data_IF_974469293944
#
_entry.id   IF_974469293944
#
_cell.length_a   1.000
_cell.length_b   1.000
_cell.length_c   1.000
_cell.angle_alpha   90.00
_cell.angle_beta   90.00
_cell.angle_gamma   90.00
#
_symmetry.space_group_name_H-M   'P 1'
#
loop_
_entity.id
_entity.type
_entity.pdbx_description
1 polymer ?
#
# COMPACT_ATOMS: atom_id res chain seq x y z
N UNK A 1 -12.61 -21.37 14.52
CA UNK A 1 -13.20 -20.60 13.98
C UNK A 1 -12.73 -20.02 12.96
N UNK A 2 -12.99 -19.85 12.00
CA UNK A 2 -12.43 -18.73 10.88
C UNK A 2 -12.32 -17.38 11.33
N UNK A 3 -11.00 -16.81 11.31
CA UNK A 3 -10.99 -15.07 11.88
C UNK A 3 -11.82 -13.91 10.35
N UNK A 4 -12.58 -13.26 10.90
CA UNK A 4 -13.05 -12.60 10.44
C UNK A 4 -11.97 -11.31 9.55
N UNK A 5 -12.15 -10.47 8.29
CA UNK A 5 -11.41 -9.60 8.38
C UNK A 5 -10.75 -8.82 9.00
N UNK A 6 -11.89 -8.31 10.17
CA UNK A 6 -11.12 -7.40 11.38
C UNK A 6 -10.18 -7.94 12.30
N UNK A 7 -10.64 -9.36 12.61
CA UNK A 7 -9.73 -10.29 13.66
C UNK A 7 -8.18 -10.45 12.91
N UNK A 8 -8.10 -10.05 11.66
CA UNK A 8 -6.75 -9.90 10.87
C UNK A 8 -6.03 -9.16 11.41
N UNK A 9 -7.22 -7.65 10.46
CA UNK A 9 -6.65 -6.64 10.45
C UNK A 9 -5.66 -5.86 11.65
N UNK A 10 -6.67 -6.59 13.14
CA UNK A 10 -5.83 -6.00 14.60
C UNK A 10 -4.68 -6.36 14.71
N UNK A 11 -3.93 -7.81 13.94
CA UNK A 11 -2.66 -8.01 14.00
C UNK A 11 -1.55 -7.79 13.29
N UNK A 12 -1.74 -6.68 12.26
CA UNK A 12 -1.00 -6.07 11.17
C UNK A 12 0.09 -5.32 11.89
N UNK A 13 1.21 -5.69 11.00
CA UNK A 13 2.67 -4.61 11.61
C UNK A 13 3.20 -4.08 10.18
N UNK A 14 2.67 -4.75 9.15
CA UNK A 14 3.49 -4.36 7.93
C UNK A 14 2.14 -4.31 7.00
N UNK A 15 1.84 -3.37 6.27
CA UNK A 15 1.11 -2.77 5.21
C UNK A 15 1.61 -2.72 3.80
N UNK A 16 1.24 -3.47 2.99
CA UNK A 16 2.35 -4.10 1.24
C UNK A 16 1.14 -3.47 0.37
N UNK A 17 1.86 -3.25 -0.20
CA UNK A 17 0.43 -2.47 -1.69
C UNK A 17 1.43 -2.98 -3.31
N UNK A 18 1.02 -3.14 -3.68
CA UNK A 18 1.03 -3.32 -5.52
C UNK A 18 1.04 -2.08 -5.75
N UNK A 19 1.37 -1.90 -6.73
CA UNK A 19 1.50 -0.20 -7.21
C UNK A 19 0.27 -0.19 -8.85
N UNK A 20 0.42 -0.99 -9.38
CA UNK A 20 -0.61 -0.57 -10.69
C UNK A 20 -1.60 -1.45 -10.93
N UNK A 21 -2.71 -0.47 -10.57
CA UNK A 21 -3.66 -0.98 -10.18
C UNK A 21 -4.70 -1.33 -8.96
N UNK A 22 -3.64 -0.61 -8.08
CA UNK A 22 -3.76 -0.63 -6.06
C UNK A 22 -3.51 1.06 -5.95
N UNK A 23 -2.26 1.45 -6.40
CA UNK A 23 -2.00 2.71 -6.09
C UNK A 23 -2.03 3.91 -7.37
N UNK A 24 -2.31 3.45 -8.33
CA UNK A 24 -2.75 3.69 -9.33
C UNK A 24 -3.54 2.78 -10.22
N UNK A 25 -4.51 3.62 -10.92
CA UNK A 25 -6.04 2.68 -11.79
C UNK A 25 -5.28 1.59 -12.75
N UNK A 26 -3.73 1.69 -12.55
CA UNK A 26 -3.36 0.52 -13.58
C UNK A 26 -3.32 0.60 -14.96
N UNK A 27 -3.30 1.53 -15.71
CA UNK A 27 -2.76 2.71 -16.77
C UNK A 27 -1.46 2.92 -17.11
N UNK A 28 -1.18 2.28 -17.92
CA UNK A 28 0.97 2.79 -18.11
C UNK A 28 0.46 3.50 -19.44
N UNK A 29 0.41 4.91 -19.31
CA UNK A 29 0.81 5.95 -19.86
C UNK A 29 1.82 6.29 -20.37
N UNK A 30 2.47 6.43 -21.98
CA UNK A 30 4.03 6.56 -22.46
C UNK A 30 4.04 7.91 -23.01
N UNK A 31 4.59 8.46 -22.61
CA UNK A 31 4.81 9.14 -23.85
C UNK A 31 5.89 9.60 -24.79
N UNK A 32 5.79 9.83 -25.99
CA UNK A 32 6.89 9.12 -26.82
C UNK A 32 7.77 10.88 -26.94
N UNK A 33 9.12 10.38 -27.44
CA UNK A 33 10.46 11.52 -27.06
C UNK A 33 10.35 11.13 -28.51
N UNK A 34 11.62 12.54 -28.68
CA UNK A 34 11.87 12.34 -30.07
C UNK A 34 13.71 11.62 -30.38
N UNK A 35 13.84 11.14 -29.46
CA UNK A 35 14.63 10.12 -29.71
C UNK A 35 14.48 8.76 -29.93
N UNK A 36 13.28 8.58 -29.76
CA UNK A 36 12.54 7.21 -30.02
C UNK A 36 11.85 6.55 -28.99
N UNK A 37 12.66 6.93 -27.76
CA UNK A 37 12.19 6.42 -26.24
C UNK A 37 10.49 6.56 -25.69
N UNK A 38 10.13 6.58 -24.93
CA UNK A 38 9.07 6.59 -23.77
C UNK A 38 9.43 6.74 -22.41
N UNK A 39 8.87 8.25 -22.11
CA UNK A 39 8.58 9.07 -20.89
C UNK A 39 7.60 8.02 -20.06
N UNK A 40 7.15 6.94 -18.76
CA UNK A 40 6.20 6.20 -18.33
C UNK A 40 5.75 7.86 -17.47
N UNK A 41 4.64 7.53 -17.82
CA UNK A 41 3.97 8.61 -16.54
C UNK A 41 2.72 8.10 -16.00
N UNK A 42 2.76 8.05 -14.65
CA UNK A 42 1.22 7.27 -13.49
C UNK A 42 0.88 8.52 -12.79
N UNK A 43 -0.24 8.41 -12.24
CA UNK A 43 -1.41 8.94 -11.54
C UNK A 43 -1.27 8.29 -10.05
N UNK A 44 -0.80 9.00 -9.01
CA UNK A 44 -1.50 8.60 -8.12
C UNK A 44 -2.62 9.13 -7.41
N UNK A 45 -3.18 9.01 -6.28
CA UNK A 45 -4.53 9.35 -5.06
C UNK A 45 -3.46 10.21 -4.27
N UNK A 46 -3.97 11.49 -4.10
CA UNK A 46 -3.83 12.43 -2.94
C UNK A 46 -4.37 11.97 -1.77
N UNK A 47 -5.80 11.04 -1.75
CA UNK A 47 -6.45 9.76 -0.35
C UNK A 47 -5.65 9.21 -0.32
N UNK A 48 -4.79 8.04 -0.99
CA UNK A 48 -3.76 7.43 -0.44
C UNK A 48 -2.66 8.10 -0.12
N UNK A 49 -2.13 8.82 -0.23
CA UNK A 49 -0.98 9.57 -0.03
C UNK A 49 -1.17 10.15 1.63
N UNK A 50 -2.69 10.96 1.87
CA UNK A 50 -2.45 11.37 3.74
C UNK A 50 -2.55 9.87 4.25
N UNK A 51 -3.70 8.83 3.88
CA UNK A 51 -3.78 7.59 4.17
C UNK A 51 -2.18 6.91 4.60
N UNK A 52 -1.30 7.32 3.61
CA UNK A 52 0.25 6.42 4.41
C UNK A 52 0.46 7.18 5.03
N UNK A 53 0.66 8.35 5.23
CA UNK A 53 0.54 9.59 6.43
C UNK A 53 0.28 9.05 7.41
N UNK A 54 -1.24 8.59 7.59
CA UNK A 54 -1.77 8.37 8.79
C UNK A 54 -1.59 7.00 9.50
N UNK A 55 -1.11 5.97 8.31
CA UNK A 55 -1.00 4.29 8.77
C UNK A 55 0.54 4.37 9.44
N UNK A 56 1.70 5.51 8.65
CA UNK A 56 2.98 6.02 9.66
C UNK A 56 2.62 6.36 10.65
N UNK A 57 2.19 7.49 10.93
CA UNK A 57 1.67 7.81 12.11
C UNK A 57 1.27 7.01 13.40
N UNK A 58 0.73 6.06 13.03
CA UNK A 58 -0.30 4.75 13.87
C UNK A 58 0.65 3.61 13.49
N UNK A 59 2.10 3.88 13.61
CA UNK A 59 3.54 3.09 13.84
C UNK A 59 3.28 1.54 12.93
N UNK A 60 2.46 1.75 11.67
CA UNK A 60 2.71 0.79 10.87
C UNK A 60 3.72 0.81 9.86
N UNK A 61 4.47 -0.08 9.28
CA UNK A 61 5.52 -0.36 8.04
C UNK A 61 4.78 -0.50 7.47
N UNK A 62 5.11 0.70 6.00
CA UNK A 62 4.22 0.85 4.51
C UNK A 62 5.00 0.23 3.80
N UNK A 63 4.82 -0.75 2.66
CA UNK A 63 6.01 -0.97 1.64
C UNK A 63 5.55 -0.77 0.02
N UNK A 64 5.77 -0.79 -0.61
CA UNK A 64 5.59 -1.29 -2.24
C UNK A 64 6.48 -2.38 -2.53
N UNK A 65 5.54 -3.20 -3.16
CA UNK A 65 5.95 -4.21 -3.91
C UNK A 65 5.40 -4.45 -5.36
N UNK A 66 5.95 -4.03 -6.05
CA UNK A 66 5.72 -4.13 -7.92
C UNK A 66 6.74 -5.08 -8.92
N UNK A 67 5.65 -5.46 -9.88
CA UNK A 67 7.26 -6.17 -10.59
C UNK A 67 7.73 -4.99 -11.63
N UNK A 68 7.41 -4.29 -11.88
CA UNK A 68 8.14 -2.75 -13.03
C UNK A 68 9.11 -2.31 -12.39
N UNK A 69 9.80 -2.21 -13.07
CA UNK A 69 10.83 -1.18 -12.56
C UNK A 69 10.65 0.42 -12.71
N UNK A 70 10.58 1.36 -12.37
CA UNK A 70 9.55 2.99 -12.71
C UNK A 70 10.17 3.63 -11.42
N UNK A 71 10.67 4.94 -12.69
CA UNK A 71 11.58 5.90 -11.49
C UNK A 71 10.59 6.62 -11.15
N UNK A 72 9.19 7.01 -11.78
CA UNK A 72 8.26 7.73 -11.27
C UNK A 72 7.54 6.72 -9.80
N UNK A 73 7.54 5.87 -9.84
CA UNK A 73 7.36 4.60 -8.73
C UNK A 73 8.17 5.32 -7.26
N UNK A 74 9.61 5.11 -7.48
CA UNK A 74 10.73 5.61 -6.75
C UNK A 74 10.80 7.25 -6.44
N UNK A 75 9.97 8.09 -6.98
CA UNK A 75 9.69 8.86 -6.59
C UNK A 75 8.38 9.63 -5.44
N UNK A 76 7.70 8.86 -5.96
CA UNK A 76 6.25 8.54 -5.10
C UNK A 76 6.99 8.41 -3.58
N UNK A 77 7.68 6.57 -3.91
CA UNK A 77 7.77 6.17 -2.39
C UNK A 77 8.80 6.87 -1.82
N UNK A 78 9.52 7.77 -2.25
CA UNK A 78 10.09 8.84 -1.34
C UNK A 78 9.36 9.85 -0.88
N UNK A 79 8.55 10.41 -1.75
CA UNK A 79 7.70 11.89 -1.00
C UNK A 79 6.72 11.24 0.33
N UNK A 80 6.53 10.03 -0.29
CA UNK A 80 5.49 9.10 1.01
C UNK A 80 6.73 8.38 2.00
N UNK A 81 7.87 8.82 2.19
CA UNK A 81 8.58 8.53 3.06
C UNK A 81 8.19 7.01 3.49
N UNK A 82 8.15 5.81 2.37
CA UNK A 82 7.50 4.78 2.38
C UNK A 82 9.05 3.74 2.88
N UNK A 83 8.56 3.00 3.81
CA UNK A 83 9.98 1.93 4.67
C UNK A 83 10.71 1.34 3.76
N UNK A 84 9.46 0.30 3.29
CA UNK A 84 10.26 -0.88 2.08
C UNK A 84 9.19 -0.61 0.30
N UNK A 85 11.14 -0.53 0.02
CA UNK A 85 10.49 -0.22 -2.13
C UNK A 85 11.19 -1.58 -2.35
N UNK A 86 10.32 -2.53 -2.83
CA UNK A 86 10.78 -3.49 -3.98
C UNK A 86 9.95 -3.88 -5.43
N UNK A 87 11.34 -2.62 -6.33
CA UNK A 87 10.59 -3.45 -7.69
C UNK A 87 11.25 -4.29 -8.43
N UNK A 88 11.12 -4.46 -9.61
CA UNK A 88 11.42 -5.53 -10.68
C UNK A 88 11.22 -7.06 -9.61
N UNK A 89 10.23 -6.85 -9.13
CA UNK A 89 9.85 -8.28 -8.34
C UNK A 89 8.44 -9.22 -9.40
N UNK A 90 9.53 -9.93 -9.96
CA UNK A 90 8.69 -11.40 -10.53
C UNK A 90 8.15 -12.39 -9.78
N UNK A 91 8.91 -12.61 -8.72
CA UNK A 91 8.41 -13.34 -7.63
C UNK A 91 8.12 -12.95 -6.04
N UNK A 92 7.07 -11.93 -6.14
CA UNK A 92 6.83 -10.74 -4.83
C UNK A 92 7.19 -11.62 -3.81
N UNK A 93 6.41 -13.12 -3.30
CA UNK A 93 7.20 -13.78 -2.20
C UNK A 93 8.58 -13.46 -1.79
N UNK A 94 10.09 -13.22 -2.71
CA UNK A 94 11.15 -12.51 -2.13
C UNK A 94 11.42 -11.64 -1.62
N UNK A 95 10.71 -11.14 -1.76
CA UNK A 95 10.08 -9.49 -1.31
C UNK A 95 9.78 -9.61 0.36
N UNK A 96 8.81 -10.36 0.31
CA UNK A 96 7.82 -10.60 1.37
C UNK A 96 8.70 -11.32 2.47
N UNK A 97 9.61 -12.62 2.06
CA UNK A 97 10.73 -12.94 2.96
C UNK A 97 11.23 -11.75 3.30
N UNK A 98 12.05 -10.83 2.54
CA UNK A 98 12.92 -10.42 3.38
C UNK A 98 12.39 -9.03 4.28
N UNK A 99 11.38 -8.83 3.63
CA UNK A 99 10.74 -7.71 4.69
C UNK A 99 10.21 -8.63 6.04
N UNK A 100 9.82 -9.64 6.21
CA UNK A 100 9.69 -10.48 7.50
C UNK A 100 10.70 -10.50 8.55
N UNK A 101 12.01 -10.62 7.63
CA UNK A 101 13.26 -10.78 8.11
C UNK A 101 13.91 -9.75 8.66
N UNK A 102 14.00 -8.04 7.96
CA UNK A 102 13.65 -7.24 8.39
C UNK A 102 13.31 -6.13 9.71
N UNK A 103 11.61 -6.48 9.79
CA UNK A 103 11.01 -6.15 10.62
C UNK A 103 10.40 -7.08 11.62
N UNK A 104 11.19 -8.22 11.44
CA UNK A 104 11.09 -9.27 12.85
C UNK A 104 9.15 -10.08 12.83
N UNK A 105 9.09 -9.93 11.83
CA UNK A 105 7.12 -10.52 11.78
C UNK A 105 6.81 -11.42 10.84
N UNK A 106 5.60 -11.70 11.23
CA UNK A 106 5.32 -13.55 10.85
C UNK A 106 4.46 -12.88 9.34
N UNK A 107 3.81 -14.12 8.31
CA UNK A 107 3.29 -13.34 7.55
C UNK A 107 1.70 -13.52 7.88
N UNK A 108 0.92 -13.62 9.30
CA UNK A 108 -0.02 -13.55 10.19
C UNK A 108 -0.35 -11.98 10.80
N UNK A 109 1.21 -11.14 10.63
CA UNK A 109 0.95 -9.80 10.74
C UNK A 109 1.48 -8.69 9.40
N UNK A 110 1.39 -9.43 8.33
CA UNK A 110 1.59 -8.80 7.27
C UNK A 110 -0.20 -8.50 6.45
N UNK A 111 -0.34 -7.44 5.89
CA UNK A 111 -1.36 -6.95 5.07
C UNK A 111 -0.50 -6.89 3.72
N UNK A 112 -1.29 -7.49 2.63
CA UNK A 112 -1.14 -7.07 1.49
C UNK A 112 -2.20 -6.92 0.77
N UNK A 113 -2.13 -5.27 -0.22
CA UNK A 113 -3.47 -5.15 -1.12
C UNK A 113 -2.49 -5.27 -2.81
N UNK A 114 -3.82 -6.20 -3.35
CA UNK A 114 -3.06 -6.59 -4.55
C UNK A 114 -4.32 -6.32 -6.01
N UNK A 115 -4.43 -6.49 -7.05
CA UNK A 115 -5.35 -6.52 -7.93
C UNK A 115 -4.91 -7.56 -9.21
N UNK A 116 -4.38 -7.67 -9.42
CA UNK A 116 -4.25 -9.35 -10.64
C UNK A 116 -2.94 -10.44 -9.76
N UNK A 117 -3.30 -10.93 -11.07
CA UNK A 117 -2.66 -12.50 -10.83
C UNK A 117 -1.60 -12.65 -10.28
N UNK A 118 -0.84 -11.60 -10.50
CA UNK A 118 0.61 -11.54 -9.71
C UNK A 118 0.74 -11.56 -8.51
N UNK A 119 -0.34 -11.38 -7.99
CA UNK A 119 -0.28 -10.79 -6.44
C UNK A 119 -0.68 -12.28 -5.71
N UNK A 120 -1.23 -13.24 -6.09
CA UNK A 120 -1.85 -14.49 -5.63
C UNK A 120 -0.93 -15.38 -4.84
N UNK A 121 0.30 -14.92 -5.05
CA UNK A 121 1.40 -15.88 -4.23
C UNK A 121 1.39 -15.23 -2.97
N UNK A 122 0.89 -14.24 -2.96
CA UNK A 122 1.22 -13.36 -2.16
C UNK A 122 0.11 -13.27 -0.89
N UNK A 123 -0.78 -12.82 -1.78
CA UNK A 123 -2.48 -12.86 -1.20
C UNK A 123 -3.01 -13.88 -0.52
N UNK A 124 -2.25 -15.45 -0.50
CA UNK A 124 -2.55 -16.74 -0.21
C UNK A 124 -2.20 -16.95 0.67
N UNK A 125 -1.19 -16.04 1.41
CA UNK A 125 -0.45 -16.49 2.57
C UNK A 125 -0.29 -15.25 3.53
N UNK A 126 -0.29 -14.32 3.48
CA UNK A 126 -0.45 -13.25 4.10
C UNK A 126 -1.13 -13.40 5.26
N UNK A 127 -1.36 -12.79 6.33
CA UNK A 127 -2.50 -12.89 7.51
C UNK A 127 -3.64 -12.04 7.31
N UNK A 128 -3.89 -11.12 6.68
CA UNK A 128 -4.72 -10.07 5.87
C UNK A 128 -4.43 -9.72 4.21
N UNK A 129 -5.43 -10.04 3.33
CA UNK A 129 -5.31 -10.65 2.13
C UNK A 129 -6.61 -9.69 1.56
N UNK A 130 -6.32 -8.48 1.08
CA UNK A 130 -6.71 -7.07 0.61
C UNK A 130 -7.02 -7.18 -1.17
N UNK A 131 -8.25 -7.62 -1.70
CA UNK A 131 -8.36 -6.71 -3.29
C UNK A 131 -8.90 -5.41 -3.60
N UNK A 132 -8.69 -4.82 -4.43
CA UNK A 132 -8.97 -3.47 -4.51
C UNK A 132 -10.63 -3.72 -5.90
N UNK A 133 -11.07 -2.82 -5.87
CA UNK A 133 -12.68 -3.16 -6.08
C UNK A 133 -12.34 -3.00 -7.78
N UNK A 134 -11.45 -2.84 -8.27
CA UNK A 134 -11.05 -3.40 -10.01
C UNK A 134 -10.40 -4.56 -9.93
N UNK A 135 -9.97 -5.34 -9.05
CA UNK A 135 -9.08 -6.34 -9.04
C UNK A 135 -9.71 -7.62 -9.66
N UNK A 136 -8.79 -8.29 -10.24
CA UNK A 136 -9.70 -9.67 -11.13
C UNK A 136 -10.34 -10.18 -9.82
N UNK A 137 -11.18 -11.20 -10.54
CA UNK A 137 -11.94 -12.14 -9.82
C UNK A 137 -11.14 -12.96 -9.19
N UNK A 138 -10.21 -13.41 -10.10
CA UNK A 138 -9.30 -14.90 -8.86
C UNK A 138 -8.53 -13.92 -7.61
N UNK A 139 -8.22 -12.94 -7.32
CA UNK A 139 -8.19 -11.52 -6.34
C UNK A 139 -9.11 -11.42 -5.77
N UNK A 140 -10.00 -11.26 -6.07
CA UNK A 140 -11.22 -10.50 -5.03
C UNK A 140 -11.82 -12.20 -4.26
N UNK A 141 -11.56 -13.38 -5.15
CA UNK A 141 -11.80 -14.79 -4.58
C UNK A 141 -10.99 -15.22 -3.68
N UNK A 142 -9.82 -14.84 -3.64
CA UNK A 142 -8.65 -15.11 -2.02
C UNK A 142 -8.65 -13.96 -1.05
N UNK A 143 -9.25 -12.71 -1.55
CA UNK A 143 -9.30 -11.82 -0.61
C UNK A 143 -9.98 -11.78 0.81
N UNK A 144 -9.91 -11.66 1.94
CA UNK A 144 -10.45 -11.87 3.16
C UNK A 144 -10.99 -10.46 3.12
N UNK A 145 -11.00 -8.91 2.51
CA UNK A 145 -11.59 -7.99 2.54
C UNK A 145 -11.40 -7.18 0.60
N UNK A 146 -12.53 -6.66 0.32
CA UNK A 146 -12.21 -5.80 -1.05
C UNK A 146 -13.13 -4.39 -0.09
N UNK A 147 -12.22 -3.80 -1.12
CA UNK A 147 -11.98 -2.22 -0.85
C UNK A 147 -12.84 -1.63 -1.56
N UNK A 148 -13.82 -0.79 -1.10
CA UNK A 148 -14.85 0.19 -1.45
C UNK A 148 -14.44 0.63 -2.89
N UNK A 149 -13.39 1.23 -3.00
CA UNK A 149 -13.12 2.55 -4.01
C UNK A 149 -11.99 1.30 -4.73
N UNK A 150 -12.09 1.76 -5.79
CA UNK A 150 -10.62 1.28 -7.27
C UNK A 150 -9.23 2.04 -6.64
N UNK A 151 -8.18 1.13 -7.17
CA UNK A 151 -6.91 1.50 -7.13
C UNK A 151 -7.16 3.34 -8.07
N UNK A 152 -5.99 4.02 -7.69
CA UNK A 152 -5.59 5.02 -8.07
C UNK A 152 -7.07 5.96 -7.15
N UNK A 153 -8.01 5.95 -7.06
CA UNK A 153 -9.05 6.21 -6.34
C UNK A 153 -9.28 6.16 -5.18
N UNK A 154 -8.21 5.84 -4.06
CA UNK A 154 -8.47 6.00 -2.41
C UNK A 154 -8.90 4.19 -2.07
N UNK A 155 -8.68 3.18 -3.18
CA UNK A 155 -8.48 1.96 -3.10
C UNK A 155 -6.99 1.71 -1.36
N UNK A 156 -5.96 2.52 -1.41
CA UNK A 156 -5.08 2.42 -0.72
C UNK A 156 -5.72 3.11 0.65
N UNK A 157 -6.19 4.26 0.62
CA UNK A 157 -7.07 5.15 1.61
C UNK A 157 -7.72 3.80 2.04
N UNK A 158 -9.10 3.46 1.62
CA UNK A 158 -9.99 2.47 2.04
C UNK A 158 -9.38 1.52 3.33
N UNK A 159 -7.75 0.66 2.64
CA UNK A 159 -7.20 -0.32 3.15
C UNK A 159 -7.21 -0.05 4.10
N UNK A 160 -6.50 1.40 4.57
CA UNK A 160 -5.47 1.79 5.38
C UNK A 160 -6.93 2.12 6.99
N UNK A 161 -7.96 2.44 6.25
CA UNK A 161 -9.15 2.94 7.45
C UNK A 161 -9.79 1.79 7.85
N UNK A 162 -9.65 0.83 7.04
CA UNK A 162 -10.25 -0.37 7.47
C UNK A 162 -9.20 -0.86 8.31
N UNK A 163 -8.02 -1.13 8.24
CA UNK A 163 -6.76 -1.37 9.53
C UNK A 163 -6.93 -0.40 10.77
N UNK A 164 -6.99 0.62 10.56
CA UNK A 164 -7.12 1.48 11.72
C UNK A 164 -8.22 1.40 12.91
N UNK A 165 -9.55 0.78 11.84
CA UNK A 165 -10.75 1.02 12.43
C UNK A 165 -10.95 0.08 13.29
N UNK A 166 -9.94 -1.42 12.54
CA UNK A 166 -10.26 -2.85 12.86
C UNK A 166 -9.71 -2.53 14.72
N UNK A 167 -9.07 -2.02 14.64
CA UNK A 167 -7.82 -1.43 15.75
C UNK A 167 -8.42 -0.21 16.64
N UNK A 168 -9.50 0.27 16.48
CA UNK A 168 -9.73 1.34 17.66
C UNK A 168 -9.47 2.64 17.31
N UNK A 169 -8.33 2.81 16.45
CA UNK A 169 -7.29 4.00 16.55
C UNK A 169 -7.38 4.95 15.63
N UNK A 170 -8.47 4.83 14.37
CA UNK A 170 -8.52 5.91 13.01
C UNK A 170 -8.96 7.34 14.02
N UNK A 171 -9.75 7.81 14.78
CA UNK A 171 -10.04 8.66 15.43
C UNK A 171 -9.07 9.81 16.19
N UNK A 172 -8.36 8.72 17.09
CA UNK A 172 -7.18 9.39 17.68
C UNK A 172 -6.06 9.52 16.51
N UNK A 173 -5.82 8.87 15.70
CA UNK A 173 -4.60 8.63 14.53
C UNK A 173 -5.21 10.58 13.75
N UNK A 174 -6.37 10.28 13.61
CA UNK A 174 -7.42 11.90 12.79
C UNK A 174 -6.70 13.15 13.35
N UNK A 175 -7.33 13.07 14.99
CA UNK A 175 -6.69 14.04 15.45
C UNK A 175 -5.06 14.31 15.85
N UNK A 176 -4.50 13.27 16.15
CA UNK A 176 -3.10 13.37 16.28
C UNK A 176 -2.45 14.14 14.90
N UNK A 177 -3.00 13.82 13.82
CA UNK A 177 -2.63 14.31 12.65
C UNK A 177 -2.89 15.37 12.06
N UNK A 178 -4.07 16.14 13.03
CA UNK A 178 -4.39 17.57 12.51
C UNK A 178 -4.15 18.37 13.70
N UNK A 179 -3.14 17.93 14.66
CA UNK A 179 -2.78 18.34 15.96
C UNK A 179 -1.04 19.23 15.46
N UNK A 180 -1.29 20.60 15.20
CA UNK A 180 0.22 21.33 14.49
C UNK A 180 1.14 20.83 15.41
N UNK A 181 1.14 20.51 16.75
CA UNK A 181 2.03 20.54 18.19
C UNK A 181 2.84 18.94 17.76
N UNK A 182 2.09 18.26 17.07
CA UNK A 182 2.69 16.76 17.19
C UNK A 182 3.81 16.81 16.38
N UNK A 183 4.89 16.71 16.47
CA UNK A 183 5.83 16.42 15.81
C UNK A 183 5.73 15.20 14.94
N UNK A 184 4.86 14.11 15.23
CA UNK A 184 5.15 12.81 14.77
C UNK A 184 4.13 12.72 13.54
N UNK A 185 3.40 13.10 13.59
CA UNK A 185 2.55 13.95 12.54
C UNK A 185 3.19 14.88 11.58
N UNK A 186 4.05 15.85 12.08
CA UNK A 186 4.85 16.64 10.84
C UNK A 186 5.60 16.09 10.55
N UNK A 187 6.36 14.40 10.98
CA UNK A 187 7.31 13.97 10.53
C UNK A 187 6.35 12.85 9.38
N UNK A 188 5.44 12.60 9.33
CA UNK A 188 4.88 11.88 8.77
C UNK A 188 3.99 12.76 7.50
N UNK A 189 3.84 13.60 7.59
CA UNK A 189 3.82 14.37 6.25
C UNK A 189 4.43 14.74 5.65
N UNK A 190 3.88 14.80 4.32
CA UNK A 190 4.17 14.36 2.71
C UNK A 190 4.42 15.81 2.28
N UNK A 191 3.62 16.76 2.34
CA UNK A 191 3.25 18.21 2.31
C UNK A 191 4.46 19.72 2.10
N UNK A 192 5.86 19.06 2.90
CA UNK A 192 6.98 20.18 3.13
C UNK A 192 7.84 20.03 2.35
N UNK A 193 7.02 19.63 1.14
CA UNK A 193 7.83 19.68 -0.62
C UNK A 193 9.70 19.75 -0.38
N UNK A 194 10.77 18.96 -0.12
CA UNK A 194 11.77 19.08 -0.55
C UNK A 194 11.54 18.49 -2.77
N UNK A 195 11.27 19.43 -3.69
CA UNK A 195 11.43 19.43 -4.85
C UNK A 195 12.84 19.97 -5.32
#
# INVERSE_FOLDING_TARGET
MTLTAEDRARRVKVLLFDVDGVLTNGDITIIPQADGKGTEVKSFSAHDGLGISLARLAGLKVGFVTKRNSQVVAIRARDLKIDHLYQGQSHKMQAITQIMADENVTLDEICYVGDDIIDLPVLRKVGLAIGTANARAEVKGMAHWVTPHRGGDGAGRDAIDFLLNARGILAETIEAYLDPENEAASKADIGQGNM
#
